data_IF_293283158104
#
_entry.id   IF_293283158104
#
_cell.length_a   1.000
_cell.length_b   1.000
_cell.length_c   1.000
_cell.angle_alpha   90.00
_cell.angle_beta   90.00
_cell.angle_gamma   90.00
#
_symmetry.space_group_name_H-M   'P 1'
#
loop_
_entity.id
_entity.type
_entity.pdbx_description
1 polymer ?
#
# COMPACT_ATOMS: atom_id res chain seq x y z
N UNK A 1 -8.44 21.64 -6.27
CA UNK A 1 -8.58 20.78 -4.90
C UNK A 1 -7.24 21.35 -3.93
N UNK A 2 -8.08 20.82 -2.51
CA UNK A 2 -7.15 21.46 -1.42
C UNK A 2 -6.13 20.58 -1.56
N UNK A 3 -4.82 20.83 -1.51
CA UNK A 3 -3.41 19.98 -1.26
C UNK A 3 -4.03 19.17 0.00
N UNK A 4 -3.80 17.79 -0.34
CA UNK A 4 -3.78 16.60 -0.03
C UNK A 4 -2.50 16.67 0.68
N UNK A 5 -2.53 16.70 1.90
CA UNK A 5 -0.95 16.34 2.79
C UNK A 5 -1.01 15.13 3.03
N UNK A 6 0.25 14.65 2.18
CA UNK A 6 0.62 13.29 2.18
C UNK A 6 1.94 12.61 2.88
N UNK A 7 1.15 11.82 3.93
CA UNK A 7 2.31 10.96 4.97
C UNK A 7 3.35 9.84 3.98
N UNK A 8 3.93 9.74 4.81
CA UNK A 8 5.39 9.05 4.31
C UNK A 8 4.61 7.50 3.63
N UNK A 9 3.81 6.72 4.11
CA UNK A 9 3.03 5.57 3.81
C UNK A 9 1.43 6.39 3.56
N UNK A 10 1.04 6.80 2.73
CA UNK A 10 -0.09 7.19 2.19
C UNK A 10 -1.05 5.60 0.96
N UNK A 11 -1.94 5.52 1.89
CA UNK A 11 -3.19 4.56 1.39
C UNK A 11 -4.55 4.98 1.23
N UNK A 12 -4.26 4.79 -0.29
CA UNK A 12 -5.97 5.08 -0.93
C UNK A 12 -6.82 3.79 -1.14
N UNK A 13 -8.01 3.99 -0.42
CA UNK A 13 -9.04 2.87 -0.05
C UNK A 13 -10.21 3.02 -1.05
N UNK A 14 -11.23 2.70 -0.91
CA UNK A 14 -12.90 3.03 -1.54
C UNK A 14 -13.34 2.11 -1.89
N UNK A 15 -14.68 2.12 -2.43
CA UNK A 15 -15.56 1.39 -3.62
C UNK A 15 -14.76 1.18 -4.40
N UNK A 16 -15.17 0.51 -5.51
CA UNK A 16 -14.90 0.59 -6.89
C UNK A 16 -15.73 1.80 -7.99
N UNK A 17 -14.93 2.46 -8.72
CA UNK A 17 -15.54 3.06 -9.65
C UNK A 17 -15.54 4.95 -8.61
N UNK A 18 -14.92 5.30 -7.64
CA UNK A 18 -14.72 6.20 -6.71
C UNK A 18 -14.05 7.43 -7.34
N UNK A 19 -13.09 6.62 -8.27
CA UNK A 19 -12.09 7.86 -8.70
C UNK A 19 -11.09 7.91 -7.87
N UNK A 20 -10.64 6.57 -7.19
CA UNK A 20 -8.61 6.31 -6.56
C UNK A 20 -8.07 6.50 -7.53
N UNK A 21 -7.86 5.59 -8.97
CA UNK A 21 -6.78 5.88 -9.74
C UNK A 21 -6.82 7.62 -10.30
N UNK A 22 -7.86 8.26 -10.34
CA UNK A 22 -8.09 9.63 -10.32
C UNK A 22 -7.47 10.54 -9.56
N UNK A 23 -7.20 10.03 -8.13
CA UNK A 23 -6.39 10.77 -7.15
C UNK A 23 -5.15 10.48 -7.02
N UNK A 24 -4.88 9.21 -7.57
CA UNK A 24 -3.45 8.77 -7.63
C UNK A 24 -3.06 9.45 -8.54
N UNK A 25 -3.91 9.81 -9.81
CA UNK A 25 -2.69 10.46 -11.36
C UNK A 25 -2.56 12.17 -11.12
N UNK A 26 -3.73 12.62 -9.94
CA UNK A 26 -3.51 13.85 -9.48
C UNK A 26 -2.06 14.15 -8.74
N UNK A 27 -1.88 13.02 -7.46
CA UNK A 27 -0.46 13.02 -6.62
C UNK A 27 0.51 12.84 -7.46
N UNK A 28 0.50 11.92 -8.82
CA UNK A 28 1.58 11.92 -9.34
C UNK A 28 2.09 13.44 -10.39
N UNK A 29 0.94 13.73 -11.28
CA UNK A 29 1.16 15.03 -11.24
C UNK A 29 1.87 16.40 -10.40
N UNK A 30 1.62 16.47 -9.36
CA UNK A 30 2.53 16.82 -8.60
C UNK A 30 3.51 16.42 -7.91
N UNK A 31 4.10 15.85 -7.77
CA UNK A 31 4.98 14.77 -7.38
C UNK A 31 6.10 14.62 -8.20
N UNK A 32 5.52 14.61 -9.47
CA UNK A 32 6.32 14.05 -10.77
C UNK A 32 8.10 14.21 -11.27
N UNK A 33 8.67 14.99 -10.35
CA UNK A 33 10.46 14.83 -10.82
C UNK A 33 10.87 14.05 -9.84
N UNK A 34 10.50 13.28 -8.42
CA UNK A 34 11.00 12.51 -7.66
C UNK A 34 10.58 11.69 -7.40
N UNK A 35 9.25 11.26 -8.48
CA UNK A 35 8.75 9.92 -8.45
C UNK A 35 8.54 8.71 -9.15
N UNK A 36 8.40 7.50 -8.56
CA UNK A 36 8.69 6.17 -9.83
C UNK A 36 7.15 5.61 -9.67
N UNK A 37 6.66 5.59 -10.90
CA UNK A 37 5.19 4.97 -11.00
C UNK A 37 5.61 3.54 -11.66
N UNK A 38 4.66 2.61 -10.75
CA UNK A 38 4.24 1.33 -10.96
C UNK A 38 3.10 0.90 -10.88
N UNK A 39 2.37 0.65 -11.86
CA UNK A 39 1.01 -0.45 -12.19
C UNK A 39 1.69 -1.74 -13.07
N UNK A 40 0.55 -2.66 -13.49
CA UNK A 40 1.05 -3.77 -14.07
C UNK A 40 1.32 -3.85 -15.27
N UNK A 41 0.89 -2.41 -16.04
CA UNK A 41 1.21 -2.40 -17.10
C UNK A 41 2.99 -1.79 -17.79
N UNK A 42 3.63 -1.11 -16.38
CA UNK A 42 4.68 -0.64 -16.28
C UNK A 42 5.78 -1.34 -16.74
N UNK A 43 6.96 -1.12 -17.42
CA UNK A 43 7.72 -1.98 -18.45
C UNK A 43 8.98 -1.11 -16.98
N UNK A 44 9.13 -1.88 -16.04
CA UNK A 44 10.55 -1.75 -15.31
C UNK A 44 11.58 -2.82 -15.26
N UNK A 45 12.69 -2.38 -15.91
CA UNK A 45 13.55 -2.87 -15.78
C UNK A 45 14.46 -4.27 -14.01
N UNK A 46 14.30 -5.47 -13.87
CA UNK A 46 14.39 -5.95 -13.60
C UNK A 46 16.41 -6.21 -12.37
N UNK A 47 16.57 -5.59 -11.24
CA UNK A 47 17.51 -5.33 -11.38
C UNK A 47 17.55 -6.83 -9.85
N UNK A 48 18.24 -7.54 -10.40
CA UNK A 48 18.55 -9.04 -9.26
C UNK A 48 19.88 -8.84 -8.73
N UNK A 49 20.13 -8.41 -7.57
CA UNK A 49 21.11 -8.46 -6.12
C UNK A 49 20.33 -8.82 -4.90
N UNK A 50 21.40 -9.51 -3.82
CA UNK A 50 20.75 -10.23 -2.68
C UNK A 50 19.46 -9.67 -2.14
N UNK A 51 19.31 -8.20 -2.38
CA UNK A 51 18.31 -7.61 -1.35
C UNK A 51 16.76 -8.08 -1.74
N UNK A 52 16.82 -8.12 -3.37
CA UNK A 52 15.76 -8.30 -4.51
C UNK A 52 15.64 -10.06 -4.59
N UNK A 53 16.59 -10.79 -3.98
CA UNK A 53 16.71 -12.46 -3.81
C UNK A 53 15.63 -12.86 -2.44
N UNK A 54 16.26 -11.88 -1.60
CA UNK A 54 15.96 -11.77 0.05
C UNK A 54 14.59 -11.65 0.07
N UNK A 55 14.61 -10.41 -0.44
CA UNK A 55 12.67 -10.26 -0.26
C UNK A 55 11.52 -11.09 -1.06
N UNK A 56 12.39 -11.44 -2.59
CA UNK A 56 11.35 -12.38 -3.55
C UNK A 56 11.39 -13.63 -2.33
N UNK A 57 12.56 -14.19 -1.72
CA UNK A 57 12.32 -15.20 -1.26
C UNK A 57 11.21 -15.36 0.19
N UNK A 58 11.43 -13.84 1.16
CA UNK A 58 10.36 -13.64 2.09
C UNK A 58 8.83 -13.70 1.36
N UNK A 59 8.32 -13.23 0.29
CA UNK A 59 6.95 -12.82 -0.26
C UNK A 59 6.68 -13.54 -0.82
N UNK A 60 7.31 -14.87 -1.46
CA UNK A 60 6.95 -16.10 -2.04
C UNK A 60 7.18 -17.34 -1.67
N UNK A 61 8.01 -17.32 -0.54
CA UNK A 61 8.52 -19.01 -0.02
C UNK A 61 9.57 -19.99 -1.19
N UNK A 62 9.32 -18.93 -2.08
CA UNK A 62 10.54 -19.36 -3.16
C UNK A 62 11.94 -19.10 -3.54
N UNK A 63 12.91 -19.43 -3.99
CA UNK A 63 13.98 -18.99 -4.41
C UNK A 63 13.79 -18.02 -5.91
N UNK A 64 14.76 -17.11 -5.95
CA UNK A 64 14.51 -16.46 -7.47
C UNK A 64 15.21 -17.50 -8.45
N UNK A 65 15.63 -18.48 -8.23
CA UNK A 65 16.49 -19.09 -9.83
C UNK A 65 15.29 -20.12 -10.10
N UNK A 66 13.82 -20.27 -9.53
CA UNK A 66 12.72 -21.04 -10.69
C UNK A 66 11.88 -20.48 -11.29
N UNK A 67 11.90 -19.43 -11.36
CA UNK A 67 11.32 -17.86 -11.38
C UNK A 67 11.55 -17.54 -12.90
N UNK A 68 10.61 -18.26 -14.00
CA UNK A 68 10.84 -17.52 -15.48
C UNK A 68 10.20 -16.45 -16.24
N UNK A 69 9.00 -15.96 -15.27
CA UNK A 69 8.61 -14.87 -15.71
C UNK A 69 8.44 -13.96 -14.87
N UNK A 70 8.38 -12.33 -15.50
CA UNK A 70 8.72 -11.18 -14.57
C UNK A 70 7.14 -11.14 -14.23
N UNK A 71 6.89 -11.40 -12.92
CA UNK A 71 5.65 -11.06 -11.80
C UNK A 71 5.44 -9.59 -11.71
N UNK A 72 4.14 -8.84 -11.48
CA UNK A 72 4.00 -7.50 -10.62
C UNK A 72 4.63 -7.32 -9.96
N UNK A 73 4.70 -8.29 -8.89
CA UNK A 73 5.55 -8.34 -7.48
C UNK A 73 7.00 -7.84 -7.54
N UNK A 74 7.43 -8.37 -8.48
CA UNK A 74 8.77 -8.18 -9.18
C UNK A 74 9.31 -6.75 -9.35
N UNK A 75 8.13 -6.44 -10.47
CA UNK A 75 8.43 -5.17 -10.70
C UNK A 75 8.33 -4.16 -9.67
N UNK A 76 7.72 -4.12 -8.69
CA UNK A 76 7.46 -3.49 -7.32
C UNK A 76 8.62 -3.79 -6.59
N UNK A 77 9.37 -4.78 -6.57
CA UNK A 77 10.64 -4.77 -5.48
C UNK A 77 11.65 -4.21 -6.14
N UNK A 78 11.96 -4.34 -7.38
CA UNK A 78 13.00 -3.35 -8.34
C UNK A 78 12.24 -2.69 -7.97
N UNK A 79 11.53 -1.69 -8.40
CA UNK A 79 11.39 -0.15 -8.56
C UNK A 79 11.47 0.32 -6.79
N UNK A 80 10.89 -0.75 -6.14
CA UNK A 80 11.28 -0.12 -4.59
C UNK A 80 12.60 0.29 -3.93
N UNK A 81 13.41 -1.37 -4.21
CA UNK A 81 14.78 -1.11 -4.08
C UNK A 81 15.71 -0.24 -4.74
N UNK A 82 15.30 0.28 -5.90
CA UNK A 82 16.06 1.54 -6.85
C UNK A 82 15.57 2.56 -6.19
N UNK A 83 14.22 2.83 -5.69
CA UNK A 83 14.20 4.88 -5.03
C UNK A 83 15.55 4.18 -3.54
N UNK A 84 15.50 6.21 -3.67
CA UNK A 84 16.65 6.38 -2.65
C UNK A 84 15.89 7.22 -1.65
N UNK A 85 16.27 7.63 -0.62
CA UNK A 85 16.09 8.71 0.96
C UNK A 85 15.06 9.78 -0.06
N UNK A 86 13.98 9.79 0.07
CA UNK A 86 12.96 11.42 0.42
C UNK A 86 12.55 10.65 -1.10
N UNK A 87 12.69 9.88 -2.00
CA UNK A 87 11.98 9.49 -3.05
C UNK A 87 10.60 9.25 -3.15
N UNK A 88 9.52 9.01 -3.99
CA UNK A 88 8.41 8.89 -3.80
C UNK A 88 8.11 7.22 -4.89
N UNK A 89 7.81 6.66 -4.87
CA UNK A 89 7.41 5.39 -4.59
C UNK A 89 5.71 5.16 -4.85
N UNK A 90 5.30 5.61 -6.27
CA UNK A 90 3.57 4.83 -6.24
C UNK A 90 3.36 3.79 -6.79
N UNK A 91 1.87 2.92 -6.32
CA UNK A 91 1.58 1.57 -6.22
C UNK A 91 0.51 1.87 -6.98
N UNK A 92 0.18 1.48 -7.68
CA UNK A 92 -1.16 0.84 -7.87
C UNK A 92 -1.43 -0.35 -8.17
N UNK A 93 -2.77 -0.81 -7.25
CA UNK A 93 -3.24 -2.53 -7.22
C UNK A 93 -1.97 -3.53 -7.14
N UNK A 94 -1.36 -3.51 -5.62
CA UNK A 94 0.14 -4.49 -5.72
C UNK A 94 -0.67 -5.64 -4.97
N UNK A 95 -1.80 -5.95 -4.93
CA UNK A 95 -2.08 -7.21 -4.69
C UNK A 95 -2.75 -8.27 -5.87
N UNK A 96 -2.57 -7.33 -7.25
CA UNK A 96 -2.71 -7.81 -8.48
C UNK A 96 -2.20 -9.72 -9.12
N UNK A 97 -3.00 -10.34 -9.22
CA UNK A 97 -1.83 -11.85 -9.08
C UNK A 97 -1.34 -12.67 -7.97
N UNK A 98 -1.83 -11.80 -7.10
CA UNK A 98 -1.01 -12.10 -5.57
C UNK A 98 -1.84 -13.20 -4.91
N UNK A 99 -1.54 -14.21 -4.18
CA UNK A 99 -2.26 -14.81 -3.05
C UNK A 99 -2.14 -13.81 -1.87
N UNK A 100 -3.01 -14.30 -1.28
CA UNK A 100 -3.59 -13.18 0.20
C UNK A 100 -2.09 -13.23 1.21
N UNK A 101 -1.31 -14.42 1.01
CA UNK A 101 0.10 -13.83 2.15
C UNK A 101 0.53 -13.68 1.67
N UNK A 102 1.07 -13.54 0.14
CA UNK A 102 1.72 -12.93 -0.67
C UNK A 102 1.64 -11.18 -1.11
N UNK A 103 0.57 -10.41 -0.92
CA UNK A 103 -0.06 -9.59 -0.79
C UNK A 103 0.13 -8.86 0.39
N UNK A 104 -0.04 -9.75 1.91
CA UNK A 104 0.60 -9.42 2.97
C UNK A 104 1.76 -8.99 2.89
N UNK A 105 2.93 -9.94 2.28
CA UNK A 105 3.87 -9.53 2.36
C UNK A 105 4.69 -8.50 1.95
N UNK A 106 3.85 -8.32 0.72
CA UNK A 106 3.57 -6.60 -0.24
C UNK A 106 3.94 -5.47 0.77
N UNK A 107 2.98 -5.61 1.38
CA UNK A 107 2.60 -4.88 2.45
C UNK A 107 3.63 -4.68 3.65
N UNK A 108 4.57 -5.25 3.89
CA UNK A 108 5.59 -5.32 4.59
C UNK A 108 6.57 -4.58 4.51
N UNK A 109 6.59 -5.14 2.99
CA UNK A 109 8.12 -4.50 1.75
C UNK A 109 8.08 -3.44 1.96
N UNK A 110 6.57 -2.96 1.47
CA UNK A 110 6.60 -1.16 1.59
C UNK A 110 6.53 -0.86 3.05
N UNK A 111 6.40 -0.89 4.12
CA UNK A 111 6.71 -0.67 5.23
C UNK A 111 8.39 -0.57 5.69
N UNK A 112 9.27 -1.40 5.35
CA UNK A 112 9.99 -1.27 5.26
C UNK A 112 11.09 -0.40 4.31
N UNK A 113 10.24 0.08 2.86
CA UNK A 113 10.61 0.89 2.61
C UNK A 113 10.66 2.40 2.97
N UNK A 114 9.57 2.52 4.12
CA UNK A 114 9.11 3.98 4.47
C UNK A 114 10.13 3.60 6.13
N UNK A 115 10.09 2.82 6.48
CA UNK A 115 10.76 2.49 7.96
C UNK A 115 12.32 2.44 7.94
N UNK A 116 12.46 2.31 6.73
CA UNK A 116 14.07 1.82 6.61
C UNK A 116 14.69 2.06 6.26
N UNK A 117 13.98 2.87 4.71
CA UNK A 117 14.97 3.34 3.94
C UNK A 117 14.65 5.02 3.49
N UNK A 118 13.71 5.34 4.43
CA UNK A 118 13.31 6.75 3.92
C UNK A 118 12.21 6.56 2.55
N UNK A 119 12.34 6.14 2.17
CA UNK A 119 11.33 6.00 0.71
C UNK A 119 10.12 6.83 0.75
N UNK A 120 9.06 7.30 0.39
CA UNK A 120 7.87 7.64 0.73
C UNK A 120 6.93 6.78 -0.20
N UNK A 121 5.73 6.36 0.77
CA UNK A 121 4.98 5.59 -0.25
C UNK A 121 3.98 6.01 -0.58
N UNK A 122 3.26 5.97 -1.65
CA UNK A 122 1.61 5.95 -2.20
C UNK A 122 1.36 4.64 -2.76
N UNK A 123 0.26 4.10 -2.09
CA UNK A 123 -0.11 3.13 -2.96
C UNK A 123 -1.81 3.17 -2.46
N UNK A 124 -2.39 2.51 -4.41
CA UNK A 124 -3.73 2.24 -4.39
C UNK A 124 -4.11 0.87 -3.95
N UNK A 125 -4.76 0.18 -3.09
CA UNK A 125 -5.30 -0.57 -2.84
C UNK A 125 -7.07 -0.98 -2.99
N UNK A 126 -7.45 -2.23 -3.17
CA UNK A 126 -8.29 -3.24 -3.01
C UNK A 126 -8.52 -4.14 -1.79
N UNK A 127 -7.57 -4.67 -1.29
CA UNK A 127 -7.56 -5.79 -0.31
C UNK A 127 -7.22 -5.60 0.94
N UNK A 128 -7.79 -6.24 1.70
CA UNK A 128 -8.13 -5.99 3.18
C UNK A 128 -6.80 -6.63 3.57
N UNK A 129 -5.82 -7.73 3.38
CA UNK A 129 -4.92 -8.21 3.61
C UNK A 129 -3.29 -7.20 3.52
N UNK A 130 -3.59 -6.27 2.66
CA UNK A 130 -2.43 -5.25 2.38
C UNK A 130 -2.58 -3.69 3.39
N UNK A 131 -3.76 -3.55 3.87
CA UNK A 131 -4.65 -2.83 4.65
C UNK A 131 -4.55 -3.10 6.04
N UNK A 132 -4.63 -4.63 6.56
CA UNK A 132 -4.63 -5.06 7.71
C UNK A 132 -2.76 -5.38 7.85
N UNK A 133 -2.22 -5.67 7.23
CA UNK A 133 -1.04 -6.14 7.41
C UNK A 133 -0.14 -4.87 7.43
N UNK A 134 -0.66 -3.79 7.06
CA UNK A 134 -0.46 -1.97 7.52
C UNK A 134 -0.36 -2.00 9.07
N UNK A 135 -1.43 -2.01 9.09
CA UNK A 135 -2.01 -1.53 10.22
C UNK A 135 -1.55 -2.61 11.84
N UNK A 136 -1.41 -4.04 11.44
CA UNK A 136 -0.28 -5.04 11.90
C UNK A 136 1.38 -4.92 12.06
N UNK A 137 1.63 -3.79 11.35
CA UNK A 137 3.01 -3.26 10.95
C UNK A 137 3.39 -2.21 12.38
N UNK A 138 2.01 -1.52 12.43
CA UNK A 138 2.23 -0.24 13.16
C UNK A 138 1.85 -0.97 14.72
N UNK A 139 0.86 -1.61 14.69
CA UNK A 139 0.86 -2.30 15.32
C UNK A 139 2.08 -3.01 16.81
N UNK A 140 3.04 -3.94 15.76
CA UNK A 140 4.46 -4.22 16.43
C UNK A 140 5.53 -3.20 15.92
N UNK A 141 4.66 -2.22 15.59
CA UNK A 141 6.18 -1.10 15.80
C UNK A 141 7.16 -0.77 15.01
N UNK A 142 6.68 -1.65 13.66
CA UNK A 142 7.90 -1.83 12.67
C UNK A 142 7.64 -0.10 11.94
N UNK A 143 6.52 0.55 11.59
CA UNK A 143 6.26 1.65 11.30
C UNK A 143 5.59 2.46 12.83
N UNK A 144 5.67 3.92 12.90
CA UNK A 144 4.84 5.01 14.15
C UNK A 144 3.77 5.03 12.83
N UNK A 145 2.43 4.92 14.04
CA UNK A 145 1.26 5.59 13.49
C UNK A 145 1.13 7.36 12.42
N UNK A 146 2.00 7.98 13.28
CA UNK A 146 2.07 9.26 12.33
C UNK A 146 2.37 9.46 11.28
N UNK A 147 3.28 8.37 10.70
CA UNK A 147 3.37 7.93 9.54
C UNK A 147 3.08 7.30 8.46
N UNK A 148 1.67 7.06 8.70
CA UNK A 148 0.76 6.53 8.10
C UNK A 148 -0.67 6.99 7.62
N UNK A 149 -1.12 7.22 6.52
CA UNK A 149 -2.41 8.03 6.29
C UNK A 149 -3.54 6.76 5.31
N UNK A 150 -4.53 6.77 5.70
CA UNK A 150 -5.22 6.27 5.25
C UNK A 150 -5.97 7.59 4.25
N UNK A 151 -7.06 7.26 2.97
CA UNK A 151 -7.26 8.01 1.93
C UNK A 151 -8.38 7.45 1.34
N UNK A 152 -9.46 7.42 2.54
CA UNK A 152 -10.68 6.50 1.81
C UNK A 152 -11.75 6.89 1.08
N UNK A 153 -11.76 6.71 -0.09
CA UNK A 153 -12.97 7.04 -1.56
C UNK A 153 -14.04 6.64 -1.34
N UNK A 154 -14.73 6.25 -0.12
CA UNK A 154 -16.21 5.68 -0.77
C UNK A 154 -17.22 6.16 -1.32
N UNK A 155 -16.71 7.02 -1.62
CA UNK A 155 -17.82 7.87 -2.96
C UNK A 155 -17.53 8.98 -4.23
N UNK A 156 -17.55 9.44 -4.80
CA UNK A 156 -17.01 10.36 -6.27
C UNK A 156 -16.68 11.96 -5.63
N UNK A 157 -17.33 12.02 -4.48
CA UNK A 157 -17.40 13.62 -4.21
C UNK A 157 -16.04 14.01 -3.18
N UNK A 158 -16.10 12.88 -1.94
CA UNK A 158 -15.55 13.20 -0.49
C UNK A 158 -14.08 12.18 -0.81
N UNK A 159 -13.56 12.29 0.31
CA UNK A 159 -12.13 11.92 0.56
C UNK A 159 -12.25 11.82 1.69
N UNK A 160 -12.21 11.05 3.29
CA UNK A 160 -12.22 10.57 4.25
C UNK A 160 -10.59 10.50 4.45
N UNK A 161 -9.69 11.18 5.55
CA UNK A 161 -8.56 11.09 6.17
C UNK A 161 -9.31 10.24 7.09
N UNK A 162 -8.23 9.08 7.29
CA UNK A 162 -8.75 7.85 8.47
C UNK A 162 -6.93 7.70 8.67
N UNK A 163 -6.57 7.89 10.16
CA UNK A 163 -5.74 7.93 10.38
C UNK A 163 -5.52 6.13 11.63
N UNK A 164 -4.26 5.43 11.92
CA UNK A 164 -3.91 4.66 12.92
C UNK A 164 -3.88 5.01 14.57
N UNK A 165 -3.96 4.59 15.24
CA UNK A 165 -3.70 4.47 16.73
C UNK A 165 -2.28 3.50 16.88
N UNK A 166 -1.34 4.34 17.54
CA UNK A 166 -0.14 2.90 18.01
C UNK A 166 -0.36 1.65 18.37
N UNK A 167 -1.65 1.39 18.40
CA UNK A 167 -2.17 -0.30 18.73
C UNK A 167 -2.73 -0.84 16.97
N UNK A 168 -2.34 -0.24 16.32
CA UNK A 168 -3.01 -0.43 14.75
C UNK A 168 -4.51 -0.36 14.50
N UNK A 169 -4.89 0.55 15.36
CA UNK A 169 -6.60 0.33 15.02
C UNK A 169 -6.86 1.69 13.66
N UNK A 170 -7.85 1.86 13.32
CA UNK A 170 -8.77 3.39 12.82
C UNK A 170 -8.90 4.25 13.93
N UNK A 171 -8.71 5.36 13.92
CA UNK A 171 -9.00 6.28 14.30
C UNK A 171 -9.04 8.20 12.94
N UNK A 172 -9.85 8.78 13.68
CA UNK A 172 -9.97 10.25 13.36
C UNK A 172 -8.68 11.39 13.43
N UNK A 173 -8.89 12.10 12.96
CA UNK A 173 -7.71 13.28 13.59
C UNK A 173 -7.88 13.43 14.79
N UNK A 174 -8.89 13.50 15.56
CA UNK A 174 -9.14 13.60 17.20
C UNK A 174 -8.77 12.90 17.96
N UNK A 175 -8.05 11.12 17.09
CA UNK A 175 -7.74 10.03 17.88
C UNK A 175 -9.17 9.05 17.99
N UNK A 176 -10.44 9.52 18.10
CA UNK A 176 -10.95 8.75 18.47
C UNK A 176 -11.45 7.54 17.62
N UNK A 177 -11.90 6.82 17.97
CA UNK A 177 -11.57 5.34 17.22
C UNK A 177 -12.73 5.39 16.30
N UNK A 178 -12.89 4.66 14.81
CA UNK A 178 -13.53 4.85 13.97
C UNK A 178 -13.91 3.36 13.65
N UNK A 179 -14.67 3.01 13.06
CA UNK A 179 -15.29 1.80 12.54
C UNK A 179 -14.75 1.66 11.50
N UNK A 180 -14.14 0.30 10.70
CA UNK A 180 -13.45 0.45 9.20
C UNK A 180 -14.53 1.19 8.71
N UNK A 181 -13.54 1.97 7.51
CA UNK A 181 -14.28 3.21 6.80
C UNK A 181 -14.54 2.07 5.80
N UNK A 182 -16.65 2.93 5.24
CA UNK A 182 -17.18 2.40 4.70
C UNK A 182 -17.08 1.86 3.31
N UNK A 183 -17.58 0.66 2.69
CA UNK A 183 -17.02 0.15 1.23
C UNK A 183 -15.32 -0.53 0.96
N UNK A 184 -15.04 -0.66 2.19
CA UNK A 184 -13.48 -1.49 2.70
C UNK A 184 -13.69 -2.80 2.90
N UNK A 185 -14.12 -2.86 3.85
CA UNK A 185 -14.80 -4.58 4.67
C UNK A 185 -15.84 -4.71 5.36
N UNK A 186 -16.93 -4.02 4.63
CA UNK A 186 -17.84 -4.31 4.50
C UNK A 186 -19.09 -5.79 3.81
N UNK A 187 -18.73 -5.81 3.10
CA UNK A 187 -18.96 -7.29 2.36
C UNK A 187 -18.77 -8.77 2.88
N UNK A 188 -17.70 -9.00 3.14
CA UNK A 188 -16.96 -9.98 3.57
C UNK A 188 -17.66 -10.36 5.03
N UNK A 189 -17.85 -9.18 6.22
CA UNK A 189 -17.81 -9.30 7.20
C UNK A 189 -19.59 -9.57 7.66
N UNK A 190 -20.28 -8.55 7.00
CA UNK A 190 -21.93 -9.48 6.49
C UNK A 190 -22.34 -11.10 6.44
N UNK A 191 -21.59 -11.23 5.27
CA UNK A 191 -21.78 -12.38 4.89
C UNK A 191 -20.75 -13.75 5.91
N UNK A 192 -20.04 -13.32 6.94
CA UNK A 192 -19.05 -14.54 7.31
C UNK A 192 -20.10 -14.38 8.61
N UNK A 193 -20.82 -12.96 9.38
CA UNK A 193 -21.73 -12.93 10.18
C UNK A 193 -23.08 -14.17 10.05
N UNK A 194 -23.42 -14.43 8.62
CA UNK A 194 -24.68 -15.18 8.23
C UNK A 194 -24.12 -16.61 8.62
N UNK A 195 -23.14 -16.73 8.08
CA UNK A 195 -22.73 -18.20 8.25
C UNK A 195 -22.38 -18.86 9.25
N UNK A 196 -22.43 -18.25 10.68
CA UNK A 196 -21.80 -18.33 12.16
C UNK A 196 -23.36 -18.41 12.52
#
# INVERSE_FOLDING_TARGET
MKNIELKELTVITGNSFTGKTALLNEILKETSENSKYVNVDSRIDIRIDEDFKHWFKFIFDLDFETERKVSFAQKILSAGLSCKEGELLVVENPEIGLHPKAASRIAKFLVYLVSQRGVRVVLETNSTDIVTSICYEVYVSNIYSEKVLFLNKADKDSIEKVFVDGYGKFCNENKELVKYPSGFFDANTKELYALL
#
